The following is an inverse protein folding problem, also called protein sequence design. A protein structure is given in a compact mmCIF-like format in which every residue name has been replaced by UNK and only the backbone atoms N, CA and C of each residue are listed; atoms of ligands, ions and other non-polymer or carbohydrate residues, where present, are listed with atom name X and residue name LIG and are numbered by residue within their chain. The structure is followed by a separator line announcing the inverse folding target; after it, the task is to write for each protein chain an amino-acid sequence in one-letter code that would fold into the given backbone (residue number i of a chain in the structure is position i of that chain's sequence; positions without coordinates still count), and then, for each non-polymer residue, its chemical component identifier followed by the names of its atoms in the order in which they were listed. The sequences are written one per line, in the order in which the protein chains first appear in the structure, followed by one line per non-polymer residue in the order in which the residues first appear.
data_IF_417595458717
#
_entry.id   IF_417595458717
#
_cell.length_a   1.000
_cell.length_b   1.000
_cell.length_c   1.000
_cell.angle_alpha   90.00
_cell.angle_beta   90.00
_cell.angle_gamma   90.00
#
_symmetry.space_group_name_H-M   'P 1'
#
loop_
_entity.id
_entity.type
_entity.pdbx_description
1 polymer ?
#
# COMPACT_ATOMS: atom_id res chain seq x y z
N UNK A 1 -10.16 2.97 -4.15
CA UNK A 1 -9.66 4.14 -2.53
C UNK A 1 -9.86 5.02 -3.51
N UNK A 2 -8.81 6.68 -3.23
CA UNK A 2 -9.07 7.63 -3.39
C UNK A 2 -10.90 8.43 -3.98
N UNK A 3 -11.38 7.87 -4.98
CA UNK A 3 -12.25 8.12 -5.96
C UNK A 3 -13.83 7.43 -4.51
N UNK A 4 -12.87 6.56 -3.93
CA UNK A 4 -14.60 5.85 -3.31
C UNK A 4 -14.76 6.98 -2.32
N UNK A 5 -15.97 7.27 -2.11
CA UNK A 5 -16.78 8.03 -0.89
C UNK A 5 -17.13 7.10 0.60
N UNK A 6 -17.36 5.66 0.39
CA UNK A 6 -18.26 5.09 2.04
C UNK A 6 -17.64 5.29 2.67
N UNK A 7 -15.82 5.86 2.51
CA UNK A 7 -15.28 5.89 3.87
C UNK A 7 -14.40 6.85 3.97
N UNK A 8 -13.90 7.36 5.54
CA UNK A 8 -12.86 7.73 5.72
C UNK A 8 -11.51 7.50 5.37
N UNK A 9 -11.02 6.16 5.77
CA UNK A 9 -10.31 4.84 5.88
C UNK A 9 -10.56 3.49 4.60
N UNK A 10 -10.13 3.97 3.84
CA UNK A 10 -9.69 1.95 2.74
C UNK A 10 -8.85 1.80 2.92
N UNK A 11 -8.70 0.69 3.37
CA UNK A 11 -7.70 -0.47 2.49
C UNK A 11 -7.65 -1.62 1.76
N UNK A 12 -6.44 -1.47 1.14
CA UNK A 12 -6.30 -2.97 0.00
C UNK A 12 -5.12 -3.34 0.72
N UNK A 13 -4.66 -4.39 0.78
CA UNK A 13 -3.87 -5.33 1.13
C UNK A 13 -3.78 -5.91 -0.69
N UNK A 14 -2.19 -6.31 -0.84
CA UNK A 14 -1.42 -6.35 -1.89
C UNK A 14 -1.09 -7.86 -1.83
N UNK A 15 -1.20 -8.77 -2.58
CA UNK A 15 -0.53 -9.59 -2.80
C UNK A 15 0.18 -10.45 -3.67
N UNK A 16 1.12 -11.20 -3.51
CA UNK A 16 1.87 -12.37 -4.84
C UNK A 16 1.88 -13.42 -4.54
N UNK A 17 1.39 -14.10 -5.42
CA UNK A 17 1.21 -15.95 -5.27
C UNK A 17 0.91 -16.22 -4.27
N UNK A 18 -0.65 -15.13 -3.80
CA UNK A 18 -1.82 -15.34 -2.95
C UNK A 18 -0.93 -15.27 -1.45
N UNK A 19 0.02 -14.51 -1.46
CA UNK A 19 0.86 -13.95 -0.05
C UNK A 19 0.85 -12.86 0.01
N UNK A 20 -0.03 -11.91 1.19
CA UNK A 20 0.24 -10.69 1.61
C UNK A 20 2.19 -9.98 1.65
N UNK A 21 1.61 -9.43 0.90
CA UNK A 21 3.08 -8.82 1.02
C UNK A 21 3.09 -6.74 1.59
N UNK A 22 2.22 -6.52 1.47
CA UNK A 22 1.80 -4.94 1.74
C UNK A 22 0.83 -4.80 1.56
N UNK A 23 -0.07 -3.47 2.56
CA UNK A 23 -0.80 -3.01 2.75
C UNK A 23 -1.07 -1.25 2.64
N UNK A 24 -1.92 -1.15 1.60
CA UNK A 24 -2.47 0.52 2.10
C UNK A 24 -3.06 0.57 2.51
N UNK A 25 -3.42 1.81 3.35
CA UNK A 25 -4.42 2.49 3.73
C UNK A 25 -4.54 3.78 3.47
N UNK A 26 -5.44 4.39 2.52
CA UNK A 26 -6.03 5.47 2.55
C UNK A 26 -7.21 6.62 3.72
N UNK A 27 -6.53 7.92 3.81
CA UNK A 27 -7.01 8.46 4.82
C UNK A 27 -7.67 9.74 3.91
N UNK A 28 -8.99 10.02 3.67
CA UNK A 28 -9.13 10.70 2.96
C UNK A 28 -9.65 12.22 3.18
N UNK A 29 -9.96 12.44 4.71
CA UNK A 29 -9.59 13.38 5.52
C UNK A 29 -8.42 14.20 5.58
N UNK A 30 -7.37 13.55 5.20
CA UNK A 30 -5.95 14.24 5.10
C UNK A 30 -4.97 13.63 3.75
N UNK A 31 -5.82 13.22 3.10
CA UNK A 31 -5.87 12.73 1.17
C UNK A 31 -4.54 12.15 1.88
N UNK A 32 -4.05 11.73 2.42
CA UNK A 32 -2.74 10.53 2.84
C UNK A 32 -2.82 9.02 2.84
N UNK A 33 -1.83 8.51 2.21
CA UNK A 33 -2.01 7.11 1.86
C UNK A 33 -0.78 6.49 3.37
N UNK A 34 -1.25 5.60 3.93
CA UNK A 34 -0.27 5.20 5.03
C UNK A 34 -0.05 3.36 4.26
N UNK A 35 1.18 3.03 4.09
CA UNK A 35 1.86 1.92 3.65
C UNK A 35 2.57 1.08 4.69
N UNK A 36 2.19 0.10 4.33
CA UNK A 36 2.91 -0.91 4.94
C UNK A 36 3.54 -2.48 4.52
N UNK A 37 4.43 -2.44 4.49
CA UNK A 37 5.18 -3.50 4.10
C UNK A 37 5.69 -4.48 5.12
N UNK A 38 4.93 -5.85 4.78
CA UNK A 38 4.85 -7.06 6.34
C UNK A 38 6.48 -7.42 6.17
N UNK A 39 7.30 -7.76 5.45
CA UNK A 39 8.41 -8.19 5.31
C UNK A 39 9.54 -7.62 4.82
N UNK A 40 10.57 -7.04 5.44
CA UNK A 40 10.71 -5.97 6.74
C UNK A 40 9.31 -5.58 7.04
N UNK A 41 8.84 -5.57 8.31
CA UNK A 41 7.84 -4.96 8.81
C UNK A 41 8.38 -3.68 8.98
N UNK A 42 8.08 -2.65 7.97
CA UNK A 42 8.18 -1.92 7.30
C UNK A 42 6.66 -0.29 7.20
N UNK A 43 6.66 0.53 7.74
CA UNK A 43 5.29 1.81 7.82
C UNK A 43 5.68 2.98 7.63
N UNK A 44 4.95 3.41 6.10
CA UNK A 44 5.55 4.23 5.89
C UNK A 44 4.00 5.57 5.12
N UNK A 45 4.07 6.64 5.51
CA UNK A 45 3.25 7.82 4.89
C UNK A 45 3.75 8.41 3.53
N UNK A 46 2.96 8.95 3.07
CA UNK A 46 3.10 9.54 1.81
C UNK A 46 1.59 10.69 1.67
N UNK A 47 1.57 11.53 1.06
CA UNK A 47 0.39 12.92 0.62
C UNK A 47 0.69 12.68 -0.80
N UNK A 48 1.35 11.82 -2.01
CA UNK A 48 0.91 11.49 -3.15
C UNK A 48 1.06 10.26 -3.47
N UNK A 49 0.01 10.25 -4.47
CA UNK A 49 -0.23 8.74 -4.80
C UNK A 49 0.80 7.70 -5.71
N UNK A 50 1.40 8.55 -6.85
CA UNK A 50 2.29 7.83 -7.06
C UNK A 50 3.34 7.33 -6.58
N UNK A 51 3.72 7.84 -5.40
CA UNK A 51 5.35 7.57 -4.57
C UNK A 51 4.45 6.15 -3.80
N UNK A 52 3.30 6.51 -3.05
CA UNK A 52 2.43 4.80 -2.35
C UNK A 52 2.42 4.00 -3.49
N UNK A 53 2.28 4.04 -4.79
CA UNK A 53 2.40 3.05 -5.92
C UNK A 53 3.51 2.40 -6.45
N UNK A 54 4.63 3.46 -6.27
CA UNK A 54 5.92 2.91 -6.81
C UNK A 54 6.27 2.01 -5.51
N UNK A 55 6.01 2.40 -4.49
CA UNK A 55 6.56 1.56 -3.38
C UNK A 55 5.38 0.22 -3.40
N UNK A 56 4.49 -0.24 -3.76
CA UNK A 56 3.39 -1.00 -4.03
C UNK A 56 4.39 -1.65 -5.09
N UNK A 57 4.57 -1.10 -5.80
CA UNK A 57 5.48 -2.02 -7.54
C UNK A 57 6.43 -2.87 -7.13
N UNK A 58 7.75 -2.37 -6.04
CA UNK A 58 8.61 -2.45 -5.84
C UNK A 58 8.58 -3.66 -4.68
N UNK A 59 7.71 -3.44 -3.81
CA UNK A 59 7.21 -4.78 -2.81
C UNK A 59 6.73 -5.81 -3.33
N UNK A 60 5.97 -5.76 -4.62
CA UNK A 60 5.71 -6.59 -5.60
C UNK A 60 6.68 -7.72 -6.15
N UNK A 61 7.65 -6.53 -7.06
CA UNK A 61 8.62 -6.88 -7.71
C UNK A 61 9.77 -7.31 -6.63
N UNK A 62 9.82 -7.17 -5.75
CA UNK A 62 10.70 -7.39 -4.20
C UNK A 62 10.87 -9.01 -4.57
N UNK A 63 9.64 -9.11 -3.73
CA UNK A 63 9.27 -10.40 -3.59
C UNK A 63 9.02 -11.64 -5.17
N UNK A 64 8.43 -11.27 -6.05
CA UNK A 64 8.60 -11.92 -7.17
C UNK A 64 10.05 -12.13 -7.22
N UNK A 65 11.05 -11.81 -7.11
CA UNK A 65 12.40 -11.69 -7.53
C UNK A 65 13.60 -12.60 -6.19
N UNK A 66 12.41 -12.55 -5.14
CA UNK A 66 13.58 -13.34 -4.07
C UNK A 66 13.24 -14.67 -4.12
N UNK A 67 11.95 -15.29 -4.29
CA UNK A 67 11.52 -16.78 -4.69
C UNK A 67 12.34 -16.97 -6.18
#
# INVERSE_FOLDING_TARGET
MRNDQTGNRQRRTFEQFGIPVCEVTYIRDRDEFVYVRFRPHERFRFDDLDLVAIEVFNCLYDFRNTF
#
